data_IF_633090907751
#
_entry.id   IF_633090907751
#
_cell.length_a   1.000
_cell.length_b   1.000
_cell.length_c   1.000
_cell.angle_alpha   90.00
_cell.angle_beta   90.00
_cell.angle_gamma   90.00
#
_symmetry.space_group_name_H-M   'P 1'
#
loop_
_entity.id
_entity.type
_entity.pdbx_description
1 polymer ?
#
# COMPACT_ATOMS: atom_id res chain seq x y z
N UNK A 1 -3.75 -14.10 -19.06
CA UNK A 1 -5.18 -13.87 -19.40
C UNK A 1 -5.32 -13.03 -20.04
N UNK A 2 -6.62 -13.49 -21.73
CA UNK A 2 -6.45 -12.22 -22.57
C UNK A 2 -7.49 -11.38 -21.67
N UNK A 3 -7.54 -10.00 -22.21
CA UNK A 3 -8.13 -8.62 -21.67
C UNK A 3 -9.62 -9.16 -21.64
N UNK A 4 -9.95 -9.44 -22.67
CA UNK A 4 -11.60 -9.76 -22.69
C UNK A 4 -12.04 -10.33 -21.32
N UNK A 5 -11.17 -11.77 -20.86
CA UNK A 5 -11.91 -12.01 -19.34
C UNK A 5 -11.73 -11.02 -18.52
N UNK A 6 -10.90 -10.55 -18.46
CA UNK A 6 -10.57 -8.88 -17.14
C UNK A 6 -11.77 -8.36 -17.49
N UNK A 7 -12.37 -7.86 -18.64
CA UNK A 7 -13.42 -7.21 -19.20
C UNK A 7 -14.60 -7.78 -18.75
N UNK A 8 -14.85 -9.08 -18.92
CA UNK A 8 -16.35 -9.86 -18.90
C UNK A 8 -16.60 -10.25 -17.17
N UNK A 9 -15.25 -10.76 -16.63
CA UNK A 9 -15.31 -10.47 -15.18
C UNK A 9 -15.65 -8.91 -14.38
N UNK A 10 -14.97 -8.03 -15.04
CA UNK A 10 -15.42 -6.64 -14.24
C UNK A 10 -16.80 -6.56 -14.45
N UNK A 11 -17.27 -6.84 -15.99
CA UNK A 11 -18.80 -6.88 -16.79
C UNK A 11 -20.06 -7.30 -15.83
N UNK A 12 -19.34 -8.41 -15.81
CA UNK A 12 -20.50 -9.42 -14.52
C UNK A 12 -20.58 -8.90 -13.30
N UNK A 13 -19.42 -8.42 -12.41
CA UNK A 13 -19.26 -8.16 -11.32
C UNK A 13 -20.17 -6.87 -11.37
N UNK A 14 -19.70 -5.87 -11.92
CA UNK A 14 -20.97 -4.48 -12.06
C UNK A 14 -22.66 -5.12 -12.20
N UNK A 15 -22.41 -5.86 -13.33
CA UNK A 15 -23.86 -6.46 -13.65
C UNK A 15 -24.51 -6.49 -12.49
N UNK A 16 -23.95 -7.98 -11.63
CA UNK A 16 -24.81 -8.81 -10.32
C UNK A 16 -24.85 -7.45 -9.16
N UNK A 17 -23.83 -6.61 -9.35
CA UNK A 17 -24.07 -5.34 -7.55
C UNK A 17 -25.29 -4.75 -8.15
N UNK A 18 -25.44 -4.24 -9.68
CA UNK A 18 -26.57 -3.19 -10.07
C UNK A 18 -27.91 -3.80 -10.19
N UNK A 19 -27.99 -5.25 -10.27
CA UNK A 19 -29.16 -6.22 -10.07
C UNK A 19 -29.56 -6.39 -8.63
N UNK A 20 -28.64 -6.44 -7.56
CA UNK A 20 -28.37 -6.50 -6.24
C UNK A 20 -29.34 -5.16 -5.45
N UNK A 21 -29.62 -3.82 -6.51
CA UNK A 21 -30.42 -3.01 -6.44
C UNK A 21 -29.01 -1.32 -5.92
N UNK A 22 -28.07 -1.66 -5.76
CA UNK A 22 -27.14 -1.10 -5.54
C UNK A 22 -26.80 0.11 -6.46
N UNK A 23 -26.25 1.54 -6.38
CA UNK A 23 -26.31 2.58 -7.06
C UNK A 23 -25.26 2.20 -8.23
N UNK A 24 -25.24 3.02 -9.42
CA UNK A 24 -24.85 2.20 -10.96
C UNK A 24 -23.81 2.78 -10.77
N UNK A 25 -23.48 3.67 -10.14
CA UNK A 25 -22.23 3.91 -10.51
C UNK A 25 -20.82 3.60 -9.29
N UNK A 26 -21.49 2.86 -8.14
CA UNK A 26 -21.11 2.03 -7.05
C UNK A 26 -20.82 0.68 -7.86
N UNK A 27 -21.54 0.17 -8.60
CA UNK A 27 -21.71 -1.37 -9.11
C UNK A 27 -20.03 -1.26 -10.65
N UNK A 28 -20.30 0.07 -11.55
CA UNK A 28 -19.48 0.82 -12.23
C UNK A 28 -17.67 0.51 -11.06
N UNK A 29 -18.29 1.01 -10.44
CA UNK A 29 -16.64 1.98 -9.77
C UNK A 29 -15.92 -0.01 -9.09
N UNK A 30 -17.17 -1.02 -8.69
CA UNK A 30 -16.52 -2.29 -8.33
C UNK A 30 -16.07 -3.10 -9.28
N UNK A 31 -16.99 -2.90 -10.42
CA UNK A 31 -16.17 -3.50 -11.67
C UNK A 31 -15.02 -2.73 -12.11
N UNK A 32 -14.48 -1.47 -12.15
CA UNK A 32 -13.54 -1.22 -12.00
C UNK A 32 -11.80 -1.98 -11.29
N UNK A 33 -12.71 -2.07 -9.90
CA UNK A 33 -11.91 -1.98 -9.13
C UNK A 33 -11.48 -3.91 -9.15
N UNK A 34 -12.47 -4.87 -9.42
CA UNK A 34 -12.12 -6.13 -10.39
C UNK A 34 -10.99 -5.96 -11.10
N UNK A 35 -11.40 -5.33 -12.63
CA UNK A 35 -11.02 -5.10 -14.02
C UNK A 35 -8.99 -4.81 -13.16
N UNK A 36 -9.15 -4.07 -12.41
CA UNK A 36 -7.58 -3.35 -12.24
C UNK A 36 -7.11 -4.39 -11.33
N UNK A 37 -7.50 -5.17 -10.58
CA UNK A 37 -6.74 -6.29 -10.02
C UNK A 37 -6.38 -7.23 -10.94
N UNK A 38 -7.41 -7.29 -11.69
CA UNK A 38 -6.91 -8.69 -12.51
C UNK A 38 -5.87 -8.67 -13.66
N UNK A 39 -5.75 -7.26 -13.82
CA UNK A 39 -4.94 -6.58 -15.09
C UNK A 39 -3.48 -6.67 -14.53
N UNK A 40 -3.47 -5.94 -13.25
CA UNK A 40 -2.67 -6.04 -12.10
C UNK A 40 -1.78 -7.35 -11.94
N UNK A 41 -2.90 -8.22 -11.17
CA UNK A 41 -2.27 -9.53 -11.29
C UNK A 41 -1.69 -10.32 -12.29
N UNK A 42 -1.98 -9.80 -13.36
CA UNK A 42 -1.46 -10.51 -14.99
C UNK A 42 -0.58 -9.74 -15.16
N UNK A 43 -0.06 -8.20 -15.29
CA UNK A 43 1.24 -7.80 -15.05
C UNK A 43 2.12 -8.04 -14.84
N UNK A 44 2.44 -8.56 -13.20
CA UNK A 44 3.05 -8.83 -12.57
C UNK A 44 3.90 -10.14 -13.16
N UNK A 45 5.05 -9.88 -12.97
CA UNK A 45 6.06 -10.92 -13.80
C UNK A 45 6.10 -10.75 -15.08
N UNK A 46 5.78 -9.88 -16.00
CA UNK A 46 5.62 -9.57 -17.72
C UNK A 46 6.19 -8.06 -17.44
N UNK A 47 5.78 -7.06 -16.93
CA UNK A 47 6.19 -5.67 -16.68
C UNK A 47 6.57 -5.24 -15.23
N UNK A 48 6.84 -3.84 -14.97
CA UNK A 48 7.03 -3.26 -13.19
C UNK A 48 5.84 -2.35 -12.91
N UNK A 49 4.43 -2.89 -12.63
CA UNK A 49 3.31 -2.37 -13.53
C UNK A 49 3.10 -1.12 -11.86
N UNK A 50 4.56 -0.15 -11.61
CA UNK A 50 3.97 0.55 -10.45
C UNK A 50 2.65 1.64 -10.55
N UNK A 51 2.39 1.97 -11.61
CA UNK A 51 0.95 2.71 -11.62
C UNK A 51 0.00 1.87 -11.68
N UNK A 52 0.07 0.65 -12.26
CA UNK A 52 -1.30 -0.37 -12.33
C UNK A 52 -1.28 -0.48 -10.31
N UNK A 53 -0.68 -0.38 -9.68
CA UNK A 53 -0.63 -0.94 -7.94
C UNK A 53 -0.71 0.58 -7.47
N UNK A 54 -0.79 1.82 -8.09
CA UNK A 54 -1.31 2.79 -7.72
C UNK A 54 -2.96 2.74 -7.83
N UNK A 55 -3.44 2.46 -8.76
CA UNK A 55 -4.25 2.50 -9.68
C UNK A 55 -5.60 1.42 -9.10
N UNK A 56 -4.81 0.42 -8.13
CA UNK A 56 -5.24 -0.91 -7.49
C UNK A 56 -5.46 -0.01 -6.07
N UNK A 57 -4.63 0.72 -5.29
CA UNK A 57 -4.74 1.23 -4.02
C UNK A 57 -5.45 2.10 -4.17
N UNK A 58 -5.91 3.11 -4.92
CA UNK A 58 -6.67 4.00 -5.53
C UNK A 58 -8.25 3.02 -5.48
N UNK A 59 -8.59 2.31 -6.37
CA UNK A 59 -9.76 1.43 -6.35
C UNK A 59 -9.96 0.87 -4.89
N UNK A 60 -9.15 0.60 -4.47
CA UNK A 60 -9.37 0.01 -2.92
C UNK A 60 -10.16 0.97 -2.06
N UNK A 61 -9.43 1.63 -1.98
CA UNK A 61 -9.25 3.19 -1.29
C UNK A 61 -10.47 3.98 -1.45
N UNK A 62 -10.86 4.50 -2.35
CA UNK A 62 -12.30 5.10 -2.85
C UNK A 62 -13.11 4.63 -3.46
N UNK A 63 -13.37 3.50 -3.41
CA UNK A 63 -14.27 2.53 -3.91
C UNK A 63 -14.75 1.65 -2.50
N UNK A 64 -13.95 0.35 -2.94
CA UNK A 64 -14.27 -0.47 -1.91
C UNK A 64 -14.58 -0.10 -0.98
N UNK A 65 -13.41 0.48 0.07
CA UNK A 65 -13.57 0.94 1.15
C UNK A 65 -14.98 1.65 1.28
N UNK A 66 -14.78 2.74 0.74
CA UNK A 66 -16.19 3.62 0.59
C UNK A 66 -18.09 2.62 0.71
N UNK A 67 -17.89 1.95 -0.14
CA UNK A 67 -18.57 1.19 -0.23
C UNK A 67 -18.91 0.02 0.68
N UNK A 68 -17.75 -0.50 1.66
CA UNK A 68 -18.01 -1.25 2.70
C UNK A 68 -18.19 -0.19 3.49
N UNK A 69 -18.64 1.18 4.04
CA UNK A 69 -18.37 1.50 5.03
C UNK A 69 -19.85 2.28 5.07
N UNK A 70 -20.25 2.48 3.39
CA UNK A 70 -22.27 2.55 3.31
C UNK A 70 -22.71 1.49 3.56
N UNK A 71 -21.99 -0.09 3.81
CA UNK A 71 -23.10 -0.70 4.23
C UNK A 71 -23.19 -1.05 5.45
N UNK A 72 -21.72 -0.81 5.79
CA UNK A 72 -21.91 -1.21 7.54
C UNK A 72 -22.45 -0.52 8.39
N UNK A 73 -23.03 -1.42 9.16
CA UNK A 73 -23.99 -0.66 10.23
C UNK A 73 -23.23 -0.05 11.56
N UNK A 74 -22.20 -0.54 11.69
CA UNK A 74 -21.12 0.58 12.49
C UNK A 74 -20.35 1.65 12.10
N UNK A 75 -20.62 2.87 12.30
CA UNK A 75 -20.05 4.46 11.78
C UNK A 75 -18.85 4.48 13.13
N UNK A 76 -17.74 5.12 12.59
CA UNK A 76 -16.71 5.48 13.75
C UNK A 76 -17.48 6.89 13.96
N UNK A 77 -17.04 7.34 15.22
CA UNK A 77 -17.68 8.73 15.74
C UNK A 77 -16.57 9.70 14.46
N UNK A 78 -15.42 9.69 13.58
CA UNK A 78 -14.82 10.61 13.02
C UNK A 78 -14.36 10.18 11.68
N UNK A 79 -14.40 9.25 11.40
CA UNK A 79 -14.12 8.41 10.13
C UNK A 79 -15.12 7.97 9.31
N UNK A 80 -15.99 8.65 8.80
CA UNK A 80 -17.50 7.46 8.32
C UNK A 80 -17.71 8.60 6.97
N UNK A 81 -18.06 7.94 6.25
CA UNK A 81 -18.85 8.86 5.28
C UNK A 81 -19.85 10.22 5.15
N UNK A 82 -19.23 11.29 5.24
CA UNK A 82 -19.98 12.92 5.10
C UNK A 82 -20.82 12.86 4.70
N UNK A 83 -21.17 12.45 3.13
CA UNK A 83 -22.37 12.69 2.45
C UNK A 83 -22.67 11.49 1.59
N UNK A 84 -23.99 11.05 1.14
CA UNK A 84 -24.79 10.11 0.28
C UNK A 84 -23.77 9.31 -0.65
N UNK A 85 -24.14 7.99 -0.70
CA UNK A 85 -22.98 7.82 -1.31
C UNK A 85 -23.18 7.88 -3.16
N UNK A 86 -24.51 8.26 -3.34
CA UNK A 86 -24.57 8.65 -4.59
C UNK A 86 -23.54 9.88 -5.15
N UNK A 87 -23.62 11.19 -3.67
CA UNK A 87 -23.28 12.03 -4.16
C UNK A 87 -21.40 11.97 -4.42
N UNK A 88 -21.20 10.98 -3.38
CA UNK A 88 -19.70 10.47 -2.94
C UNK A 88 -19.12 9.93 -4.74
N UNK A 89 -20.22 8.61 -5.24
CA UNK A 89 -19.24 7.97 -6.37
C UNK A 89 -19.87 8.97 -7.34
N UNK A 90 -20.67 9.99 -7.26
CA UNK A 90 -21.30 10.42 -8.78
C UNK A 90 -19.59 11.29 -8.99
N UNK A 91 -18.76 11.78 -8.01
CA UNK A 91 -17.93 12.30 -8.50
C UNK A 91 -16.48 11.64 -8.57
N UNK A 92 -16.55 10.63 -7.69
CA UNK A 92 -15.22 9.67 -7.53
C UNK A 92 -14.98 8.72 -9.03
N UNK A 93 -16.12 7.88 -9.25
CA UNK A 93 -15.92 6.65 -9.98
C UNK A 93 -15.76 7.51 -11.50
N UNK A 94 -16.37 8.40 -12.16
CA UNK A 94 -15.83 8.85 -13.19
C UNK A 94 -14.27 9.47 -13.05
N UNK A 95 -13.89 10.12 -11.94
CA UNK A 95 -12.88 10.83 -12.16
C UNK A 95 -11.81 9.67 -11.70
N UNK A 96 -11.71 8.83 -11.30
CA UNK A 96 -11.02 7.30 -11.26
C UNK A 96 -11.52 6.81 -12.70
N UNK A 97 -12.04 6.81 -13.49
CA UNK A 97 -11.96 6.37 -14.84
C UNK A 97 -11.52 7.13 -15.83
N UNK A 98 -11.40 8.41 -15.51
CA UNK A 98 -10.69 9.37 -16.00
C UNK A 98 -9.63 9.45 -15.91
N UNK A 99 -8.75 9.41 -14.51
CA UNK A 99 -7.34 8.83 -14.47
C UNK A 99 -6.99 7.33 -14.68
N UNK A 100 -7.86 6.84 -15.44
CA UNK A 100 -7.53 4.78 -15.55
C UNK A 100 -6.78 5.33 -16.93
N UNK A 101 -7.38 6.02 -17.77
CA UNK A 101 -7.24 6.41 -19.19
C UNK A 101 -5.67 6.85 -19.64
N UNK A 102 -5.40 7.43 -19.02
CA UNK A 102 -3.73 8.17 -19.88
C UNK A 102 -2.83 7.08 -19.09
N UNK A 103 -3.46 6.12 -17.35
CA UNK A 103 -2.33 5.28 -17.51
C UNK A 103 -2.38 4.03 -18.24
N UNK A 104 -3.21 3.72 -18.82
CA UNK A 104 -3.67 2.53 -19.93
C UNK A 104 -3.36 3.05 -21.24
N UNK A 105 -3.62 4.00 -21.46
CA UNK A 105 -3.27 4.30 -22.85
C UNK A 105 -1.74 4.81 -23.29
N UNK A 106 -0.88 5.51 -22.36
CA UNK A 106 -0.30 6.90 -22.53
C UNK A 106 1.20 6.27 -21.75
N UNK A 107 1.05 5.12 -20.73
CA UNK A 107 2.51 4.96 -20.40
C UNK A 107 2.98 3.87 -20.73
N UNK A 108 4.17 4.04 -21.07
CA UNK A 108 4.94 3.02 -21.84
C UNK A 108 5.54 2.14 -20.81
N UNK A 109 4.89 0.76 -20.99
CA UNK A 109 5.35 -0.35 -20.01
C UNK A 109 6.81 -0.47 -20.33
N UNK A 110 7.65 0.12 -19.44
CA UNK A 110 8.87 -0.96 -19.25
C UNK A 110 8.73 -2.31 -19.37
N UNK A 111 9.42 -3.33 -20.83
CA UNK A 111 9.87 -4.38 -21.08
C UNK A 111 10.89 -4.90 -19.99
N UNK A 112 10.53 -5.70 -19.24
CA UNK A 112 11.28 -6.21 -17.72
C UNK A 112 12.28 -7.16 -19.13
N UNK A 113 12.19 -7.88 -20.21
CA UNK A 113 13.41 -8.82 -21.23
C UNK A 113 14.54 -7.53 -21.44
N UNK A 114 13.94 -6.47 -22.33
CA UNK A 114 14.86 -4.98 -22.54
C UNK A 114 15.91 -4.85 -21.29
N UNK A 115 15.10 -4.69 -19.55
CA UNK A 115 16.21 -4.65 -19.08
C UNK A 115 17.18 -5.73 -18.05
N UNK A 116 16.23 -6.94 -18.47
CA UNK A 116 17.25 -8.01 -17.78
C UNK A 116 18.44 -8.29 -19.07
N UNK A 117 18.44 -8.15 -20.03
CA UNK A 117 19.42 -8.38 -21.59
C UNK A 117 20.45 -6.84 -20.98
N UNK A 118 19.93 -5.79 -20.39
CA UNK A 118 20.77 -4.86 -19.79
C UNK A 118 21.88 -5.13 -18.60
N UNK A 119 21.17 -5.85 -17.92
CA UNK A 119 21.43 -6.10 -16.54
C UNK A 119 22.91 -7.31 -16.92
N UNK A 120 22.83 -8.43 -17.75
CA UNK A 120 23.13 -9.46 -18.26
C UNK A 120 24.78 -8.84 -18.71
N UNK A 121 24.84 -7.52 -19.86
CA UNK A 121 25.63 -6.85 -20.02
C UNK A 121 26.63 -5.89 -19.22
N UNK A 122 26.21 -5.43 -18.13
CA UNK A 122 26.83 -4.94 -17.20
C UNK A 122 27.52 -6.16 -16.23
N UNK A 123 27.58 -7.44 -16.09
CA UNK A 123 27.82 -8.45 -15.84
C UNK A 123 28.05 -8.17 -14.41
N UNK A 124 26.99 -8.05 -13.61
CA UNK A 124 26.98 -7.43 -12.01
C UNK A 124 27.42 -8.59 -11.45
N UNK A 125 28.77 -8.69 -10.66
CA UNK A 125 29.37 -9.48 -9.75
C UNK A 125 28.28 -10.16 -8.52
N UNK A 126 28.53 -10.99 -7.89
CA UNK A 126 27.72 -11.19 -6.84
C UNK A 126 27.81 -10.23 -5.39
N UNK A 127 29.61 -9.99 -5.78
CA UNK A 127 30.05 -9.00 -4.39
C UNK A 127 29.76 -7.90 -4.72
N UNK A 128 29.62 -7.31 -5.73
CA UNK A 128 29.18 -5.96 -6.04
C UNK A 128 27.52 -5.69 -5.26
N UNK A 129 26.53 -6.73 -5.77
CA UNK A 129 25.13 -6.76 -4.70
C UNK A 129 25.65 -7.18 -3.26
N UNK A 130 26.61 -7.58 -2.81
CA UNK A 130 26.76 -7.48 -1.67
C UNK A 130 27.16 -6.59 -0.70
N UNK A 131 28.02 -5.68 -1.66
CA UNK A 131 28.41 -4.43 -1.10
C UNK A 131 27.60 -3.40 -1.12
N UNK A 132 25.87 -3.28 -1.72
CA UNK A 132 25.17 -2.55 -2.17
C UNK A 132 24.19 -2.76 -0.40
N UNK A 133 24.19 -4.23 -0.40
CA UNK A 133 23.59 -4.32 0.90
C UNK A 133 24.23 -4.40 1.98
N UNK A 134 25.14 -4.19 1.73
CA UNK A 134 25.82 -4.14 3.15
C UNK A 134 26.01 -2.92 3.53
N UNK A 135 26.46 -1.89 2.16
CA UNK A 135 26.20 -0.42 2.45
C UNK A 135 25.15 0.26 3.41
N UNK A 136 23.90 -0.29 2.91
CA UNK A 136 22.49 -0.28 2.85
C UNK A 136 22.37 0.21 4.21
N UNK A 137 22.53 -1.53 4.91
CA UNK A 137 22.25 -1.70 6.25
C UNK A 137 23.59 -0.76 7.06
N UNK A 138 24.85 -0.76 6.86
CA UNK A 138 25.77 0.62 7.45
C UNK A 138 24.98 1.78 7.73
N UNK A 139 24.64 2.39 6.53
CA UNK A 139 24.01 3.59 6.30
C UNK A 139 22.73 4.17 7.01
N UNK A 140 21.93 2.70 7.33
CA UNK A 140 21.12 2.67 8.30
C UNK A 140 21.20 2.58 10.14
N UNK A 141 22.44 2.25 10.28
CA UNK A 141 23.12 2.00 11.42
C UNK A 141 23.76 3.58 11.80
N UNK A 142 23.94 4.60 10.95
CA UNK A 142 24.52 6.08 10.89
C UNK A 142 23.57 6.52 11.00
N UNK A 143 22.48 6.19 10.52
CA UNK A 143 21.09 7.27 10.25
C UNK A 143 21.16 8.21 11.33
N UNK A 144 21.19 7.39 13.11
CA UNK A 144 21.03 8.46 14.04
C UNK A 144 22.09 9.88 14.21
N UNK A 145 23.48 9.55 13.50
CA UNK A 145 24.44 10.62 13.90
C UNK A 145 24.03 11.43 12.17
N UNK A 146 23.23 11.18 11.45
CA UNK A 146 23.26 11.93 10.34
C UNK A 146 22.46 13.33 10.94
N UNK A 147 23.19 14.71 10.53
CA UNK A 147 21.97 16.02 10.38
C UNK A 147 20.80 15.96 10.16
N UNK A 148 19.37 16.13 10.61
CA UNK A 148 17.85 15.97 10.12
C UNK A 148 18.07 16.46 8.33
N UNK A 149 18.55 17.36 8.10
CA UNK A 149 18.68 17.63 6.77
C UNK A 149 19.26 16.72 5.64
N UNK A 150 19.79 16.08 5.51
CA UNK A 150 20.52 14.96 5.61
C UNK A 150 19.74 13.84 5.25
N UNK A 151 18.79 13.92 6.41
CA UNK A 151 18.26 11.94 6.71
C UNK A 151 17.51 11.61 5.80
N UNK A 152 16.86 13.09 4.46
CA UNK A 152 16.25 12.29 3.50
C UNK A 152 17.08 11.47 2.33
N UNK A 153 18.66 12.53 2.40
CA UNK A 153 19.59 11.52 1.37
C UNK A 153 19.83 10.23 2.10
N UNK A 154 20.18 10.03 3.26
CA UNK A 154 20.74 8.97 3.85
C UNK A 154 19.66 7.87 3.48
N UNK A 155 18.33 8.17 3.94
CA UNK A 155 17.41 7.19 3.95
C UNK A 155 17.45 6.46 2.70
N UNK A 156 17.21 7.18 1.56
CA UNK A 156 17.11 6.89 0.10
C UNK A 156 18.48 6.20 -0.36
N UNK A 157 19.73 6.41 -0.17
CA UNK A 157 20.88 5.55 -0.08
C UNK A 157 20.51 4.51 0.94
N UNK A 158 19.85 4.41 2.04
CA UNK A 158 19.84 3.05 2.67
C UNK A 158 19.39 2.14 1.99
N UNK A 159 18.19 2.61 0.93
CA UNK A 159 17.55 1.80 0.42
C UNK A 159 18.22 0.87 -0.83
N UNK A 160 19.52 1.49 -1.11
CA UNK A 160 20.27 0.52 -2.07
C UNK A 160 20.10 -1.14 -1.59
N UNK A 161 20.24 -1.08 -0.26
CA UNK A 161 20.31 -2.65 0.08
C UNK A 161 19.20 -3.33 -0.54
N UNK A 162 17.71 -2.77 -1.14
CA UNK A 162 16.65 -3.88 -1.70
C UNK A 162 16.94 -3.92 -3.10
N UNK A 163 17.94 -2.70 -3.78
CA UNK A 163 18.31 -2.78 -4.75
C UNK A 163 19.11 -3.92 -5.47
N UNK A 164 20.50 -4.32 -4.08
CA UNK A 164 21.48 -4.97 -3.83
C UNK A 164 20.67 -6.35 -3.92
N UNK A 165 19.71 -6.78 -3.29
CA UNK A 165 18.99 -7.97 -3.56
C UNK A 165 18.72 -8.07 -4.79
N UNK A 166 17.70 -7.58 -5.23
CA UNK A 166 17.05 -7.68 -6.57
C UNK A 166 18.27 -8.17 -7.84
N UNK A 167 19.48 -7.03 -7.30
CA UNK A 167 20.92 -7.43 -8.01
C UNK A 167 21.51 -9.11 -7.95
N UNK A 168 21.21 -9.48 -6.49
CA UNK A 168 21.54 -10.74 -6.27
C UNK A 168 20.95 -11.79 -6.75
N UNK A 169 19.68 -11.82 -7.19
CA UNK A 169 18.81 -12.82 -7.62
C UNK A 169 18.77 -12.99 -9.12
N UNK A 170 19.68 -11.57 -9.96
CA UNK A 170 20.58 -12.35 -10.87
C UNK A 170 21.71 -12.75 -11.15
N UNK A 171 22.25 -12.94 -10.23
CA UNK A 171 23.41 -13.33 -10.11
C UNK A 171 23.53 -15.21 -9.88
N UNK A 172 24.30 -16.14 -9.96
CA UNK A 172 24.37 -17.81 -9.81
C UNK A 172 24.60 -18.02 -7.82
N UNK A 173 24.03 -16.55 -7.29
CA UNK A 173 24.62 -16.76 -5.52
C UNK A 173 24.02 -17.63 -4.86
N UNK A 174 24.54 -18.71 -4.08
CA UNK A 174 24.20 -19.69 -3.25
C UNK A 174 22.85 -19.54 -2.47
N UNK A 175 23.77 -18.34 -1.47
CA UNK A 175 22.73 -18.11 -0.60
C UNK A 175 21.83 -16.85 -0.47
N UNK A 176 21.17 -16.63 -1.70
CA UNK A 176 20.54 -15.64 -2.25
C UNK A 176 19.44 -15.56 -1.18
N UNK A 177 18.55 -16.92 -0.85
CA UNK A 177 17.29 -16.54 0.12
C UNK A 177 17.43 -16.65 1.47
N UNK A 178 18.85 -16.53 1.76
CA UNK A 178 19.21 -16.55 3.09
C UNK A 178 19.16 -14.88 3.52
N UNK A 179 20.35 -14.52 2.07
CA UNK A 179 20.32 -12.71 2.20
C UNK A 179 18.79 -12.19 2.25
N UNK A 180 18.03 -12.50 1.38
CA UNK A 180 16.83 -12.14 1.46
C UNK A 180 15.62 -12.01 2.75
N UNK A 181 16.27 -13.03 2.85
CA UNK A 181 15.01 -13.29 4.19
C UNK A 181 15.40 -12.46 5.79
N UNK A 182 16.93 -12.41 5.78
CA UNK A 182 17.93 -12.38 7.35
C UNK A 182 17.58 -10.63 6.67
N UNK A 183 17.54 -10.38 5.64
CA UNK A 183 17.12 -8.93 4.87
C UNK A 183 15.27 -8.22 5.26
N UNK A 184 14.91 -8.79 5.08
CA UNK A 184 13.46 -8.81 5.34
C UNK A 184 12.79 -8.53 6.72
N UNK A 185 13.67 -9.82 6.96
CA UNK A 185 13.33 -9.91 8.79
C UNK A 185 14.25 -8.80 9.67
N UNK A 186 15.45 -8.19 8.94
CA UNK A 186 15.50 -7.00 9.52
C UNK A 186 15.10 -5.92 9.34
N UNK A 187 14.19 -5.77 7.94
CA UNK A 187 12.95 -4.42 7.92
C UNK A 187 12.01 -4.76 8.68
N UNK A 188 11.74 -6.29 8.80
CA UNK A 188 10.74 -6.48 9.97
C UNK A 188 10.65 -5.96 11.23
N UNK A 189 11.52 -6.31 12.01
CA UNK A 189 12.21 -5.63 13.34
C UNK A 189 12.69 -4.38 13.64
N UNK A 190 13.44 -3.64 12.44
CA UNK A 190 13.13 -2.42 12.14
C UNK A 190 11.65 -1.31 12.07
N UNK A 191 10.30 -2.17 11.31
CA UNK A 191 9.18 -1.60 11.20
C UNK A 191 8.29 -1.73 12.76
N UNK A 192 8.60 -3.12 13.78
CA UNK A 192 8.25 -3.49 14.73
C UNK A 192 8.66 -2.03 16.00
N UNK A 193 9.80 -1.75 15.72
CA UNK A 193 10.60 -1.09 17.13
C UNK A 193 10.10 0.49 16.38
N UNK A 194 9.66 0.65 14.85
CA UNK A 194 9.70 2.49 14.72
C UNK A 194 7.57 2.45 14.79
N UNK A 195 7.15 1.31 15.13
CA UNK A 195 5.99 1.31 14.87
C UNK A 195 5.33 1.71 14.00
N UNK A 196 6.22 1.52 12.63
CA UNK A 196 5.40 1.82 10.89
C UNK A 196 5.75 0.88 10.27
N UNK A 197 5.21 0.39 9.73
CA UNK A 197 5.38 -0.86 8.43
C UNK A 197 4.98 -0.30 7.19
N UNK A 198 4.97 1.30 6.93
CA UNK A 198 4.31 1.13 4.92
C UNK A 198 6.01 0.68 4.36
N UNK A 199 7.35 1.30 4.83
CA UNK A 199 8.25 0.65 4.39
C UNK A 199 8.23 -0.86 3.91
N UNK A 200 8.53 -1.63 5.04
CA UNK A 200 7.91 -3.05 4.94
C UNK A 200 7.19 -3.60 3.40
N UNK A 201 6.10 -2.72 3.94
CA UNK A 201 5.07 -3.28 2.37
C UNK A 201 5.44 -2.92 1.03
N UNK A 202 6.22 -1.42 0.78
CA UNK A 202 6.56 -0.88 0.00
C UNK A 202 7.68 -1.58 -1.05
N UNK A 203 8.83 -2.11 -0.32
CA UNK A 203 9.64 -2.71 -0.46
C UNK A 203 9.37 -4.43 -0.36
N UNK A 204 8.77 -5.21 0.25
CA UNK A 204 7.61 -6.42 0.00
C UNK A 204 7.06 -6.35 -1.38
N UNK A 205 6.35 -5.57 -1.40
CA UNK A 205 5.32 -5.26 -2.44
C UNK A 205 6.75 -5.35 -3.96
N UNK A 206 7.86 -4.56 -4.40
CA UNK A 206 8.80 -3.94 -5.11
C UNK A 206 9.34 -5.49 -5.30
N UNK A 207 9.72 -6.21 -4.60
CA UNK A 207 10.69 -7.65 -4.14
C UNK A 207 9.96 -8.36 -4.64
N UNK A 208 8.40 -8.43 -4.67
CA UNK A 208 7.54 -9.65 -4.86
C UNK A 208 7.63 -9.30 -6.56
N UNK A 209 7.55 -8.18 -6.99
CA UNK A 209 7.08 -7.64 -8.57
C UNK A 209 8.52 -8.44 -9.43
N UNK A 210 9.48 -8.62 -8.38
CA UNK A 210 10.91 -8.89 -9.43
C UNK A 210 10.57 -10.11 -9.05
N UNK A 211 9.93 -11.20 -8.09
CA UNK A 211 10.35 -12.63 -7.92
C UNK A 211 9.34 -13.06 -8.77
N UNK A 212 8.75 -12.29 -9.05
CA UNK A 212 7.30 -12.90 -9.98
C UNK A 212 8.19 -13.01 -11.62
N UNK A 213 9.03 -11.83 -12.11
CA UNK A 213 9.70 -11.99 -12.91
C UNK A 213 10.46 -12.82 -13.47
N UNK A 214 11.50 -13.17 -11.94
CA UNK A 214 13.04 -13.89 -12.13
C UNK A 214 12.16 -15.73 -12.40
N UNK A 215 11.16 -15.80 -11.14
CA UNK A 215 10.54 -17.58 -11.59
C UNK A 215 9.32 -17.23 -12.72
N UNK A 216 8.77 -16.43 -12.91
CA UNK A 216 7.78 -16.66 -14.06
C UNK A 216 6.78 -16.88 -13.70
N UNK A 217 6.08 -16.68 -12.06
CA UNK A 217 5.21 -17.34 -11.48
C UNK A 217 3.83 -17.18 -12.58
N UNK A 218 2.98 -18.17 -12.27
CA UNK A 218 1.57 -18.66 -12.91
C UNK A 218 0.84 -17.83 -12.38
N UNK A 219 0.06 -17.42 -13.20
CA UNK A 219 -1.48 -16.68 -12.44
C UNK A 219 -1.97 -17.12 -10.96
N UNK A 220 -2.05 -18.22 -10.93
CA UNK A 220 -2.60 -18.97 -9.37
C UNK A 220 -1.61 -18.60 -8.67
N UNK A 221 -0.64 -18.99 -8.42
CA UNK A 221 0.78 -18.37 -7.86
C UNK A 221 0.65 -17.32 -7.67
N UNK A 222 1.05 -16.37 -8.04
CA UNK A 222 0.43 -14.54 -7.87
C UNK A 222 -0.49 -14.52 -7.20
N UNK A 223 -2.08 -15.31 -7.46
CA UNK A 223 -2.60 -14.37 -6.75
C UNK A 223 -3.05 -15.65 -5.06
N UNK A 224 -2.28 -16.23 -5.19
CA UNK A 224 -2.04 -17.52 -3.93
C UNK A 224 -1.37 -16.54 -3.30
N UNK A 225 -0.34 -15.78 -3.58
CA UNK A 225 0.43 -14.70 -2.51
C UNK A 225 0.24 -13.96 -2.39
N UNK A 226 -0.62 -12.96 -3.69
CA UNK A 226 -1.42 -11.89 -3.25
C UNK A 226 -2.27 -11.82 -1.66
N UNK A 227 -3.00 -13.08 -1.72
CA UNK A 227 -3.98 -13.54 -1.36
C UNK A 227 -3.68 -13.64 0.20
N UNK A 228 -2.24 -14.44 0.33
CA UNK A 228 -1.48 -15.05 1.81
C UNK A 228 -1.00 -13.48 2.10
N UNK A 229 -0.54 -12.74 1.11
CA UNK A 229 -0.26 -11.05 1.23
C UNK A 229 -1.03 -10.33 2.42
N UNK A 230 -2.35 -10.58 1.41
CA UNK A 230 -3.62 -9.34 2.00
C UNK A 230 -3.50 -9.39 3.77
N UNK A 231 -3.92 -11.53 3.98
CA UNK A 231 -4.18 -11.57 5.29
C UNK A 231 -2.78 -11.55 6.29
N UNK A 232 -1.96 -11.52 5.58
CA UNK A 232 -0.52 -10.93 6.77
C UNK A 232 -0.58 -9.73 6.78
N UNK A 233 -0.86 -8.74 5.73
CA UNK A 233 -1.31 -7.45 6.03
C UNK A 233 -2.50 -7.40 6.69
N UNK A 234 -3.54 -7.72 6.82
CA UNK A 234 -4.54 -7.75 7.33
C UNK A 234 -4.20 -8.17 9.07
N UNK A 235 -3.49 -9.20 9.52
CA UNK A 235 -3.26 -9.70 10.46
C UNK A 235 -2.37 -8.74 11.59
N UNK A 236 -1.07 -8.35 10.42
CA UNK A 236 -0.39 -7.24 10.61
C UNK A 236 -0.95 -5.50 11.18
N UNK A 237 -1.93 -5.68 10.55
CA UNK A 237 -2.95 -4.36 10.85
C UNK A 237 -3.59 -4.68 12.28
N UNK A 238 -4.03 -5.31 12.33
CA UNK A 238 -5.23 -5.78 13.72
C UNK A 238 -4.05 -5.59 14.72
N UNK A 239 -2.87 -6.22 14.45
CA UNK A 239 -1.85 -6.19 15.80
C UNK A 239 -1.33 -4.96 16.37
N UNK A 240 -1.34 -3.62 15.36
CA UNK A 240 -1.12 -2.73 15.41
C UNK A 240 -1.67 -1.85 16.10
N UNK A 241 -2.88 -1.91 16.58
CA UNK A 241 -3.78 -1.55 17.17
C UNK A 241 -3.42 -2.06 18.72
N UNK A 242 -3.83 -2.92 19.50
CA UNK A 242 -3.23 -3.46 20.37
C UNK A 242 -2.12 -3.23 21.21
N UNK A 243 -1.01 -3.29 19.80
CA UNK A 243 0.70 -3.30 20.26
C UNK A 243 0.70 -1.76 20.87
N UNK A 244 -0.34 -1.04 19.99
CA UNK A 244 -0.02 1.02 20.60
C UNK A 244 -0.96 0.90 21.69
N UNK A 245 -1.84 0.55 22.06
CA UNK A 245 -2.40 0.10 22.88
C UNK A 245 -1.62 0.06 24.66
N UNK A 246 -1.08 -1.49 24.38
CA UNK A 246 -0.49 -1.70 25.36
C UNK A 246 1.04 -0.83 25.93
N UNK A 247 1.70 -0.35 24.15
CA UNK A 247 2.66 0.87 24.91
C UNK A 247 2.18 2.10 25.13
N UNK A 248 1.24 2.38 25.07
CA UNK A 248 0.65 3.76 25.36
C UNK A 248 0.37 3.98 27.11
N UNK A 249 -0.11 2.06 27.33
CA UNK A 249 -0.52 2.05 29.10
C UNK A 249 1.01 1.83 29.49
N UNK A 250 1.52 1.03 29.17
CA UNK A 250 2.71 0.44 29.61
C UNK A 250 4.03 1.45 29.47
N UNK A 251 4.25 2.43 28.65
CA UNK A 251 5.41 3.51 28.90
C UNK A 251 6.42 2.93 28.29
N UNK A 252 7.74 3.82 28.06
CA UNK A 252 8.80 3.48 27.49
C UNK A 252 10.14 2.70 27.86
N UNK A 253 9.78 2.27 28.63
CA UNK A 253 10.45 0.93 29.52
C UNK A 253 10.19 -0.59 29.25
N UNK A 254 9.47 -0.43 28.03
CA UNK A 254 9.28 -2.21 27.89
C UNK A 254 9.85 -2.23 26.35
N UNK A 255 10.34 -3.66 25.98
CA UNK A 255 10.72 -4.28 24.88
C UNK A 255 9.72 -4.23 24.11
N UNK A 256 9.46 -3.30 22.58
CA UNK A 256 8.48 -3.35 21.80
C UNK A 256 8.76 -4.32 21.19
N UNK A 257 9.97 -4.90 20.72
CA UNK A 257 9.74 -6.27 20.12
C UNK A 257 8.99 -7.46 21.00
N UNK A 258 9.02 -7.17 22.30
CA UNK A 258 8.55 -8.73 23.21
C UNK A 258 7.05 -8.43 23.02
N UNK A 259 6.70 -7.12 23.38
CA UNK A 259 5.56 -6.99 23.32
C UNK A 259 4.53 -7.28 22.01
N UNK A 260 5.54 -6.70 20.53
CA UNK A 260 4.85 -7.04 19.48
C UNK A 260 4.49 -8.89 19.43
N UNK A 261 5.67 -9.78 19.92
CA UNK A 261 5.40 -10.97 20.03
C UNK A 261 4.28 -11.44 20.60
N UNK A 262 3.94 -10.90 22.07
CA UNK A 262 2.99 -11.32 22.36
C UNK A 262 1.72 -11.35 22.08
N UNK A 263 1.68 -10.26 21.52
CA UNK A 263 0.19 -9.61 20.74
C UNK A 263 -0.03 -10.13 19.66
N UNK A 264 1.33 -11.00 18.27
CA UNK A 264 0.68 -11.48 17.66
C UNK A 264 0.67 -13.39 18.02
N UNK A 265 1.15 -13.47 19.06
CA UNK A 265 0.86 -14.80 19.57
C UNK A 265 -0.61 -14.84 20.31
N UNK A 266 -0.93 -13.75 20.93
CA UNK A 266 -2.21 -13.65 21.65
C UNK A 266 -3.60 -13.91 20.39
N UNK A 267 -2.97 -12.72 19.69
CA UNK A 267 -4.09 -12.63 18.20
C UNK A 267 -4.31 -13.72 17.43
N UNK A 268 -3.42 -14.57 17.03
CA UNK A 268 -3.07 -15.88 16.10
C UNK A 268 -4.42 -16.78 16.71
N UNK A 269 -3.42 -17.08 17.90
CA UNK A 269 -4.92 -18.25 18.74
C UNK A 269 -6.14 -17.74 18.71
N UNK A 270 -6.45 -16.10 19.17
CA UNK A 270 -7.93 -15.95 18.75
C UNK A 270 -8.48 -16.22 17.49
N UNK A 271 -8.07 -16.04 16.44
CA UNK A 271 -8.40 -16.56 15.34
C UNK A 271 -8.44 -17.47 14.86
N UNK A 272 -7.74 -18.76 15.66
CA UNK A 272 -8.21 -20.40 14.85
C UNK A 272 -8.97 -21.05 16.09
N UNK A 273 -8.98 -20.32 17.27
CA UNK A 273 -9.90 -21.31 18.53
C UNK A 273 -11.20 -20.13 18.90
N UNK A 274 -12.29 -20.48 18.28
CA UNK A 274 -13.60 -19.24 18.71
C UNK A 274 -13.66 -19.56 20.12
N UNK A 275 -13.22 -17.95 21.02
CA UNK A 275 -13.27 -18.35 22.34
C UNK A 275 -15.07 -18.43 22.71
N UNK A 276 -15.42 -19.10 23.49
CA UNK A 276 -16.92 -19.71 23.29
C UNK A 276 -17.00 -18.72 24.72
N UNK A 277 -16.17 -17.98 25.50
CA UNK A 277 -17.20 -17.36 26.14
C UNK A 277 -17.31 -15.80 26.00
N UNK A 278 -17.68 -15.38 26.30
CA UNK A 278 -18.25 -13.74 26.25
C UNK A 278 -18.17 -12.86 26.69
N UNK A 279 -17.23 -12.27 26.16
CA UNK A 279 -16.82 -10.64 27.16
C UNK A 279 -17.56 -9.95 25.89
N UNK A 280 -18.73 -9.24 25.42
CA UNK A 280 -19.15 -8.27 24.73
C UNK A 280 -18.23 -7.06 25.79
N UNK A 281 -16.88 -6.77 24.53
CA UNK A 281 -16.69 -5.19 25.36
C UNK A 281 -17.45 -4.60 24.51
N UNK A 282 -18.72 -4.10 24.94
CA UNK A 282 -19.32 -2.73 24.17
C UNK A 282 -19.13 -1.22 23.99
N UNK A 283 -17.62 -1.29 23.68
CA UNK A 283 -17.22 0.23 23.72
C UNK A 283 -15.81 -0.65 22.71
N UNK A 284 -15.86 -1.79 22.21
CA UNK A 284 -14.33 -1.63 21.68
C UNK A 284 -14.87 -1.69 19.97
N UNK A 285 -14.47 -0.88 19.28
CA UNK A 285 -14.09 -0.77 17.86
C UNK A 285 -13.83 -2.09 17.23
N UNK A 286 -15.12 -2.79 16.77
CA UNK A 286 -14.83 -4.29 15.81
C UNK A 286 -13.50 -4.09 14.97
N UNK A 287 -12.79 -5.04 15.48
CA UNK A 287 -11.41 -5.67 14.25
C UNK A 287 -11.37 -5.44 12.98
N UNK A 288 -12.73 -6.10 12.36
CA UNK A 288 -13.22 -5.47 11.17
C UNK A 288 -13.62 -3.79 10.85
N UNK A 289 -14.06 -3.28 12.04
CA UNK A 289 -14.60 -1.71 12.02
C UNK A 289 -13.37 -1.29 11.72
N UNK A 290 -12.42 -1.14 12.67
CA UNK A 290 -10.49 -0.80 12.11
C UNK A 290 -10.32 -1.03 11.57
N UNK A 291 -9.96 -2.12 10.68
CA UNK A 291 -9.92 -2.54 9.17
C UNK A 291 -10.67 -1.72 8.55
N UNK A 292 -11.91 -1.71 8.30
CA UNK A 292 -12.50 -1.37 7.38
C UNK A 292 -12.22 0.33 7.14
N UNK A 293 -11.67 1.66 8.29
CA UNK A 293 -11.21 2.99 8.21
C UNK A 293 -9.80 3.31 7.89
N UNK A 294 -9.00 2.01 7.72
CA UNK A 294 -7.72 2.16 6.83
C UNK A 294 -7.89 1.85 5.79
N UNK A 295 -9.14 0.81 5.31
CA UNK A 295 -8.98 0.67 3.67
C UNK A 295 -9.97 2.22 3.30
N UNK A 296 -10.87 2.40 3.58
CA UNK A 296 -11.44 3.73 3.54
C UNK A 296 -10.55 4.95 3.60
N UNK A 297 -9.99 5.87 2.34
CA UNK A 297 -9.45 7.00 2.43
C UNK A 297 -10.47 7.81 2.00
N UNK A 298 -11.95 7.06 1.33
CA UNK A 298 -12.83 8.23 0.66
C UNK A 298 -13.41 9.03 2.01
N UNK A 299 -13.17 8.80 2.93
CA UNK A 299 -13.99 9.87 4.16
C UNK A 299 -13.28 11.29 3.78
N UNK A 300 -12.00 10.94 3.48
CA UNK A 300 -11.40 12.38 3.50
C UNK A 300 -11.69 13.05 2.41
N UNK A 301 -12.00 12.70 1.35
CA UNK A 301 -12.96 13.10 -0.24
C UNK A 301 -13.88 13.39 0.71
N UNK A 302 -15.19 13.05 1.18
CA UNK A 302 -16.28 13.21 1.75
C UNK A 302 -16.21 13.77 2.56
N UNK A 303 -15.53 14.11 3.59
CA UNK A 303 -15.35 15.51 4.29
C UNK A 303 -15.10 16.81 3.42
N UNK A 304 -14.24 16.40 2.64
CA UNK A 304 -14.18 17.80 1.69
C UNK A 304 -15.04 18.37 0.57
N UNK A 305 -16.53 17.47 0.58
CA UNK A 305 -17.18 17.54 -0.29
C UNK A 305 -18.34 18.36 0.63
N UNK A 306 -18.30 17.45 2.46
CA UNK A 306 -19.64 18.45 3.28
C UNK A 306 -18.94 19.41 3.35
N UNK A 307 -17.93 19.51 3.41
CA UNK A 307 -17.20 21.36 4.17
C UNK A 307 -17.00 22.00 3.14
N UNK A 308 -17.01 21.90 1.51
CA UNK A 308 -17.08 23.29 0.42
C UNK A 308 -18.36 22.42 -0.56
N UNK A 309 -19.44 23.62 -0.80
CA UNK A 309 -18.92 24.91 -0.34
C UNK A 309 -19.15 25.40 1.10
N UNK A 310 -20.06 24.73 1.33
CA UNK A 310 -20.49 25.44 2.93
C UNK A 310 -19.93 25.93 3.76
N UNK A 311 -18.95 25.36 4.46
CA UNK A 311 -17.62 26.44 5.21
C UNK A 311 -16.50 26.98 4.56
N UNK A 312 -16.58 26.85 3.16
CA UNK A 312 -14.99 27.38 2.47
C UNK A 312 -15.54 27.13 1.30
N UNK A 313 -15.29 28.59 0.43
CA UNK A 313 -15.72 28.79 -1.17
C UNK A 313 -15.05 27.63 -1.77
N UNK A 314 -15.00 27.50 -2.93
CA UNK A 314 -14.23 26.61 -3.83
C UNK A 314 -13.24 27.51 -4.09
N UNK A 315 -11.95 27.10 -3.98
CA UNK A 315 -10.74 27.62 -4.41
C UNK A 315 -10.09 27.62 -5.95
N UNK A 316 -10.72 27.12 -6.92
CA UNK A 316 -10.98 27.19 -8.33
C UNK A 316 -9.14 27.12 -8.52
N UNK A 317 -8.67 25.56 -7.77
CA UNK A 317 -7.37 25.32 -8.63
C UNK A 317 -6.27 26.05 -8.12
N UNK A 318 -6.23 27.48 -7.38
CA UNK A 318 -5.34 28.15 -6.44
C UNK A 318 -4.56 26.91 -6.04
N UNK A 319 -4.74 25.77 -5.37
CA UNK A 319 -3.88 25.31 -4.47
C UNK A 319 -3.44 24.19 -5.56
N UNK A 320 -3.87 23.82 -6.56
CA UNK A 320 -3.10 22.80 -7.75
C UNK A 320 -1.90 23.72 -8.10
N UNK A 321 -2.14 24.89 -8.51
CA UNK A 321 -1.05 25.80 -9.19
C UNK A 321 0.06 26.03 -8.04
N UNK A 322 -0.29 26.09 -6.87
CA UNK A 322 1.02 26.51 -5.44
C UNK A 322 1.82 25.13 -5.27
N UNK A 323 0.91 23.79 -5.48
CA UNK A 323 1.54 22.91 -5.32
C UNK A 323 2.71 22.73 -6.82
N UNK A 324 1.88 23.19 -8.00
CA UNK A 324 3.13 22.89 -9.48
C UNK A 324 4.20 23.95 -9.02
N UNK A 325 3.57 25.32 -8.68
CA UNK A 325 4.86 25.98 -8.61
C UNK A 325 6.10 25.87 -7.40
N UNK A 326 5.46 25.28 -6.38
CA UNK A 326 6.31 24.40 -5.42
C UNK A 326 6.58 23.26 -5.74
N UNK A 327 6.12 22.34 -6.40
CA UNK A 327 7.34 21.08 -6.81
C UNK A 327 8.44 21.72 -7.85
N UNK A 328 8.21 23.04 -8.88
CA UNK A 328 9.58 23.04 -9.60
C UNK A 328 10.53 23.89 -8.45
N UNK A 329 10.11 24.73 -7.37
CA UNK A 329 11.28 25.30 -6.93
C UNK A 329 11.65 24.31 -5.72
N UNK A 330 13.21 23.98 -6.22
CA UNK A 330 13.85 23.44 -5.01
C UNK A 330 13.54 23.92 -3.54
N UNK A 331 12.94 22.96 -2.75
CA UNK A 331 12.49 23.77 -1.58
C UNK A 331 13.63 24.21 -1.07
N UNK A 332 14.69 23.91 -0.90
CA UNK A 332 15.66 24.38 -0.59
C UNK A 332 16.13 26.37 -0.38
N UNK A 333 15.32 26.90 -1.65
CA UNK A 333 15.66 27.87 -1.68
C UNK A 333 14.09 29.06 -1.59
N UNK A 334 13.43 28.50 -1.21
CA UNK A 334 11.54 28.95 -1.34
C UNK A 334 11.94 29.57 0.11
N UNK A 335 11.93 30.97 0.54
CA UNK A 335 12.22 31.79 1.77
C UNK A 335 10.94 31.66 2.43
N UNK A 336 9.60 31.66 1.04
CA UNK A 336 8.32 31.13 2.36
C UNK A 336 7.89 29.76 2.10
N UNK A 337 8.15 29.00 2.96
CA UNK A 337 7.66 27.52 3.04
C UNK A 337 6.04 27.50 3.06
N UNK A 338 5.87 27.44 1.75
CA UNK A 338 3.69 27.45 2.03
C UNK A 338 3.45 25.86 2.86
N UNK A 339 3.15 25.89 4.03
CA UNK A 339 3.47 24.61 5.17
C UNK A 339 1.88 23.74 3.81
N UNK A 340 2.92 22.87 3.32
CA UNK A 340 2.45 21.84 2.68
C UNK A 340 1.79 20.80 3.60
N UNK A 341 0.60 20.93 3.78
CA UNK A 341 -0.42 19.96 4.94
C UNK A 341 -1.94 20.22 4.65
N UNK A 342 -1.43 19.19 3.33
CA UNK A 342 -3.41 19.32 2.92
C UNK A 342 -3.80 18.45 4.23
#
# INVERSE_FOLDING_TARGET
MNTWRSYLLAAITASVIYLKGDYYLTALGLGLTVFVFLDFTEKLGKTIPILEVMLLIACLQWILGPYIDYKSTYQHYKYYMYVNEDVYMDLVVPSLILFSIPIYYFSKKIDYLAFLNRIQYIGITPKFAIYMIVAGFVLNLLFPFVPAELGFIVYLLSAMKFIGIIYLFFTNYKYKWVVLAGSFLAQLLASVAAGMFHDLLLWGLLLFIYLCIFYKLSFIQKLTILIVGFWAIFILQTIKGEYRNIIWKEGEHVNKVQVFIDAFVNKSKTFFVPNTQGVQYLDEESEATAASYRLNQGWIISRIMFNIPDNKAFQNGVTIKDAILTSLYLSAFAENKVVGGG
#
